data_IF_222916184998
#
_entry.id   IF_222916184998
#
_cell.length_a   1.000
_cell.length_b   1.000
_cell.length_c   1.000
_cell.angle_alpha   90.00
_cell.angle_beta   90.00
_cell.angle_gamma   90.00
#
_symmetry.space_group_name_H-M   'P 1'
#
loop_
_entity.id
_entity.type
_entity.pdbx_description
1 polymer ?
#
# COMPACT_ATOMS: atom_id res chain seq x y z
N UNK A 1 -20.15 -18.41 -10.33
CA UNK A 1 -18.47 -18.55 -9.84
C UNK A 1 -18.26 -18.26 -9.26
N UNK A 2 -17.49 -18.81 -8.23
CA UNK A 2 -16.63 -18.71 -7.18
C UNK A 2 -15.61 -17.95 -7.26
N UNK A 3 -15.65 -16.57 -7.22
CA UNK A 3 -14.60 -16.30 -7.30
C UNK A 3 -13.47 -16.22 -6.84
N UNK A 4 -12.08 -17.47 -6.55
CA UNK A 4 -11.35 -17.88 -5.62
C UNK A 4 -10.08 -16.34 -5.46
N UNK A 5 -10.54 -16.16 -3.91
CA UNK A 5 -9.65 -15.07 -3.57
C UNK A 5 -8.46 -15.52 -3.33
N UNK A 6 -7.58 -15.28 -4.19
CA UNK A 6 -6.18 -16.05 -4.39
C UNK A 6 -5.51 -15.00 -2.99
N UNK A 7 -5.73 -15.56 -1.86
CA UNK A 7 -4.85 -14.84 -0.82
C UNK A 7 -3.28 -14.85 -1.13
N UNK A 8 -2.87 -13.57 -0.74
CA UNK A 8 -1.53 -13.67 -0.92
C UNK A 8 -0.29 -13.89 -0.31
N UNK A 9 0.75 -15.00 -0.83
CA UNK A 9 1.45 -15.47 -0.66
C UNK A 9 2.13 -14.92 0.91
N UNK A 10 2.92 -15.39 2.01
CA UNK A 10 3.64 -14.91 2.66
C UNK A 10 5.19 -14.65 1.77
N UNK A 11 5.73 -14.87 0.94
CA UNK A 11 6.46 -14.53 -0.02
C UNK A 11 5.73 -12.82 -1.07
N UNK A 12 4.61 -12.90 -1.09
CA UNK A 12 4.34 -11.69 -2.06
C UNK A 12 4.15 -10.69 -0.79
N UNK A 13 3.73 -10.98 0.33
CA UNK A 13 3.68 -9.76 1.33
C UNK A 13 5.10 -9.29 1.67
N UNK A 14 6.28 -10.04 1.86
CA UNK A 14 7.27 -9.39 1.82
C UNK A 14 7.76 -8.52 0.60
N UNK A 15 7.54 -9.48 -0.25
CA UNK A 15 7.96 -8.37 -1.18
C UNK A 15 7.39 -7.07 -1.84
N UNK A 16 5.87 -7.20 -1.11
CA UNK A 16 5.11 -5.49 -1.00
C UNK A 16 5.63 -4.98 0.16
N UNK A 17 5.34 -5.46 1.16
CA UNK A 17 6.28 -4.62 2.70
C UNK A 17 7.73 -3.58 2.35
N UNK A 18 8.57 -4.48 1.12
CA UNK A 18 10.19 -3.70 0.91
C UNK A 18 9.47 -2.90 0.21
N UNK A 19 9.03 -3.06 -1.02
CA UNK A 19 8.38 -1.82 -1.80
C UNK A 19 7.81 -1.18 -1.55
N UNK A 20 6.55 -0.95 -0.88
CA UNK A 20 5.82 -0.37 0.34
C UNK A 20 7.35 0.78 0.97
N UNK A 21 8.63 0.41 2.14
CA UNK A 21 9.43 0.92 2.23
C UNK A 21 10.15 1.88 1.45
N UNK A 22 10.25 1.69 0.33
CA UNK A 22 10.91 2.03 -0.83
C UNK A 22 10.43 3.77 -1.62
N UNK A 23 8.81 3.12 -1.61
CA UNK A 23 8.00 4.03 -2.21
C UNK A 23 7.94 5.48 -0.70
N UNK A 24 7.74 5.00 0.13
CA UNK A 24 7.62 5.61 1.59
C UNK A 24 8.59 6.86 1.66
N UNK A 25 10.22 6.10 1.24
CA UNK A 25 11.12 7.34 1.50
C UNK A 25 11.00 8.47 0.64
N UNK A 26 9.84 8.48 0.16
CA UNK A 26 9.89 9.81 -1.45
C UNK A 26 8.70 10.73 0.32
N UNK A 27 8.24 10.24 0.65
CA UNK A 27 7.18 11.09 1.82
C UNK A 27 7.63 11.93 2.60
N UNK A 28 8.98 12.51 2.84
CA UNK A 28 9.77 12.43 3.93
C UNK A 28 9.46 12.38 5.36
N UNK A 29 8.88 11.70 5.80
CA UNK A 29 7.82 10.97 7.19
C UNK A 29 9.19 10.72 8.38
N UNK A 30 8.91 11.20 9.33
CA UNK A 30 9.60 10.52 10.27
C UNK A 30 9.52 9.05 10.50
N UNK A 31 10.22 8.12 11.10
CA UNK A 31 10.61 6.62 11.18
C UNK A 31 8.68 6.20 11.62
N UNK A 32 8.04 6.39 12.82
CA UNK A 32 6.64 5.98 12.89
C UNK A 32 5.54 6.32 11.96
N UNK A 33 6.03 7.67 11.72
CA UNK A 33 4.66 8.37 10.33
C UNK A 33 4.80 7.40 9.60
N UNK A 34 6.39 7.02 8.97
CA UNK A 34 6.40 6.49 7.84
C UNK A 34 5.65 4.77 7.99
N UNK A 35 6.18 4.41 9.39
CA UNK A 35 5.80 2.90 9.17
C UNK A 35 4.83 2.64 9.48
N UNK A 36 3.38 4.11 10.00
CA UNK A 36 2.18 3.98 9.73
C UNK A 36 1.96 4.31 8.28
N UNK A 37 2.25 4.82 7.35
CA UNK A 37 1.63 5.13 6.04
C UNK A 37 2.06 3.75 5.33
N UNK A 38 3.50 2.76 5.76
CA UNK A 38 3.47 1.32 4.97
C UNK A 38 2.21 1.17 5.57
N UNK A 39 2.40 0.63 6.91
CA UNK A 39 0.98 -0.15 7.16
C UNK A 39 -0.75 0.00 6.58
N UNK A 40 -0.80 1.06 6.87
CA UNK A 40 -2.43 1.80 6.42
C UNK A 40 -2.24 1.36 4.61
N UNK A 41 -1.56 1.71 3.80
CA UNK A 41 -1.12 1.62 2.24
C UNK A 41 -1.18 0.06 2.33
N UNK A 42 -0.81 -0.69 2.84
CA UNK A 42 -0.86 -2.58 3.05
C UNK A 42 -1.85 -2.81 3.20
N UNK A 43 -2.62 -2.67 4.27
CA UNK A 43 -4.23 -2.65 4.45
C UNK A 43 -5.24 -2.20 3.17
N UNK A 44 -5.21 -0.88 2.67
CA UNK A 44 -5.84 -0.39 1.39
C UNK A 44 -5.65 -1.33 0.39
N UNK A 45 -4.36 -1.72 0.10
CA UNK A 45 -3.89 -3.13 -1.34
C UNK A 45 -4.91 -4.34 -0.68
N UNK A 46 -4.49 -4.69 0.29
CA UNK A 46 -5.06 -6.07 0.58
C UNK A 46 -6.63 -6.06 0.63
N UNK A 47 -7.11 -5.00 0.99
CA UNK A 47 -9.39 -4.38 0.87
C UNK A 47 -9.12 -4.51 -0.19
N UNK A 48 -8.46 -4.28 -1.40
CA UNK A 48 -8.97 -3.66 -3.15
C UNK A 48 -7.77 -4.79 -3.66
N UNK A 49 -7.90 -6.20 -3.76
CA UNK A 49 -6.80 -6.89 -4.51
C UNK A 49 -6.89 -7.27 -6.11
N UNK A 50 -8.26 -6.50 -6.22
CA UNK A 50 -8.53 -6.40 -8.05
C UNK A 50 -7.43 -4.73 -8.40
N UNK A 51 -6.91 -4.06 -7.95
CA UNK A 51 -6.18 -3.12 -8.46
C UNK A 51 -4.55 -3.97 -8.97
N UNK A 52 -4.47 -4.97 -8.60
CA UNK A 52 -3.11 -6.11 -9.03
C UNK A 52 -3.51 -6.40 -10.50
N UNK A 53 -4.88 -6.78 -10.43
CA UNK A 53 -5.65 -6.85 -11.87
C UNK A 53 -5.74 -5.94 -12.91
N UNK A 54 -5.70 -4.69 -12.94
CA UNK A 54 -6.12 -3.56 -13.81
C UNK A 54 -4.50 -2.74 -13.69
N UNK A 55 -3.68 -2.62 -12.86
CA UNK A 55 -2.50 -2.18 -13.21
C UNK A 55 -1.02 -2.96 -12.84
N UNK A 56 -0.08 -1.97 -12.78
CA UNK A 56 1.25 -2.55 -12.37
C UNK A 56 1.40 -2.50 -10.46
N UNK A 57 2.01 -3.75 -10.03
CA UNK A 57 1.82 -3.61 -8.71
C UNK A 57 2.69 -2.37 -8.42
N UNK A 58 3.58 -1.96 -8.79
CA UNK A 58 4.01 -0.66 -8.45
C UNK A 58 3.05 0.67 -8.72
N UNK A 59 2.39 0.91 -10.15
CA UNK A 59 1.48 1.95 -10.11
C UNK A 59 0.03 1.56 -8.99
N UNK A 60 -0.33 0.40 -8.69
CA UNK A 60 -1.05 0.18 -7.24
C UNK A 60 -0.73 0.80 -6.16
N UNK A 61 0.83 0.48 -5.74
CA UNK A 61 1.81 0.92 -4.61
C UNK A 61 1.40 2.49 -4.53
N UNK A 62 1.84 3.08 -5.48
CA UNK A 62 2.45 4.28 -5.37
C UNK A 62 0.97 5.69 -5.87
N UNK A 63 -0.12 4.97 -6.43
CA UNK A 63 -1.34 5.60 -6.48
C UNK A 63 -1.97 5.11 -4.73
N UNK A 64 -2.07 4.39 -4.39
CA UNK A 64 -2.84 3.97 -3.01
C UNK A 64 -2.07 4.47 -1.59
N UNK A 65 -0.59 4.55 -2.03
CA UNK A 65 0.24 5.38 -0.62
C UNK A 65 0.15 7.14 -1.30
N UNK A 66 -0.24 7.42 -2.40
CA UNK A 66 -0.66 8.86 -2.19
C UNK A 66 -1.70 9.06 -1.75
N UNK A 67 -2.90 8.26 -2.25
CA UNK A 67 -4.20 8.81 -1.21
C UNK A 67 -4.39 8.52 0.28
N UNK A 68 -3.39 7.70 0.62
CA UNK A 68 -3.69 7.44 2.14
C UNK A 68 -2.67 8.65 2.84
N UNK A 69 -1.79 8.87 1.92
CA UNK A 69 -0.92 9.80 2.58
C UNK A 69 -1.73 11.20 2.82
N UNK A 70 -2.49 11.42 1.28
CA UNK A 70 -3.59 12.89 1.14
C UNK A 70 -4.17 12.85 2.35
N UNK A 71 -5.09 11.66 2.28
CA UNK A 71 -6.58 11.37 3.49
C UNK A 71 -5.71 11.78 4.89
N UNK A 72 -4.41 11.24 5.28
CA UNK A 72 -3.87 11.57 6.98
C UNK A 72 -3.96 12.97 6.62
N UNK A 73 -3.29 14.35 5.88
CA UNK A 73 -3.12 15.47 5.54
C UNK A 73 -4.39 15.96 6.19
N UNK A 74 -5.74 15.51 5.20
CA UNK A 74 -6.72 16.05 5.31
C UNK A 74 -7.44 15.71 6.93
N UNK A 75 -6.77 15.23 7.62
CA UNK A 75 -7.64 14.59 8.60
C UNK A 75 -6.64 15.10 9.77
N UNK A 76 -5.49 15.55 9.48
CA UNK A 76 -4.46 16.44 10.69
C UNK A 76 -5.12 18.17 10.59
N UNK A 77 -6.33 18.55 9.76
CA UNK A 77 -6.01 19.82 10.02
C UNK A 77 -7.90 19.93 10.32
#
# INVERSE_FOLDING_TARGET
MTRSVRKLSDNDKLVLQSLLGRYALGYHLAGPERDDLIKETFLALATRPEVFFEKSVEQAVVETMAEVFASRRLSAE
#
